data_IF_157552062379
#
_entry.id   IF_157552062379
#
_cell.length_a   1.000
_cell.length_b   1.000
_cell.length_c   1.000
_cell.angle_alpha   90.00
_cell.angle_beta   90.00
_cell.angle_gamma   90.00
#
_symmetry.space_group_name_H-M   'P 1'
#
loop_
_entity.id
_entity.type
_entity.pdbx_description
1 polymer ?
#
# COMPACT_ATOMS: atom_id res chain seq x y z
N UNK A 1 10.64 -8.69 22.55
CA UNK A 1 9.41 -8.00 22.89
C UNK A 1 8.92 -7.87 21.36
N UNK A 2 7.60 -8.07 21.50
CA UNK A 2 6.76 -8.36 20.25
C UNK A 2 6.16 -7.06 19.80
N UNK A 3 6.62 -5.97 19.16
CA UNK A 3 6.05 -5.27 18.70
C UNK A 3 4.91 -5.75 17.91
N UNK A 4 3.23 -5.65 18.37
CA UNK A 4 2.16 -5.23 18.47
C UNK A 4 1.91 -5.51 16.53
N UNK A 5 1.52 -6.86 16.37
CA UNK A 5 0.45 -6.69 14.93
C UNK A 5 -0.85 -6.08 14.89
N UNK A 6 -1.08 -6.23 16.47
CA UNK A 6 -2.25 -5.37 16.52
C UNK A 6 -2.46 -3.64 16.27
N UNK A 7 -1.37 -3.35 15.99
CA UNK A 7 -1.78 -1.55 15.66
C UNK A 7 -1.90 -1.11 14.39
N UNK A 8 -1.84 -2.87 12.90
CA UNK A 8 -1.90 -2.54 12.10
C UNK A 8 -3.35 -2.79 11.55
N UNK A 9 -4.20 -3.63 12.49
CA UNK A 9 -5.34 -3.60 12.48
C UNK A 9 -5.79 -2.56 12.42
N UNK A 10 -5.58 -1.91 13.42
CA UNK A 10 -6.42 -0.71 13.96
C UNK A 10 -6.41 0.21 12.65
N UNK A 11 -4.88 0.61 12.28
CA UNK A 11 -4.90 1.55 11.42
C UNK A 11 -6.37 1.23 10.09
N UNK A 12 -6.02 -0.10 9.28
CA UNK A 12 -7.13 -1.04 8.42
C UNK A 12 -8.59 0.18 8.76
N UNK A 13 -8.91 -0.49 10.48
CA UNK A 13 -10.25 -0.31 11.11
C UNK A 13 -10.28 1.99 10.80
N UNK A 14 -9.44 2.04 11.25
CA UNK A 14 -9.26 3.58 11.04
C UNK A 14 -10.14 4.40 9.45
N UNK A 15 -8.68 3.83 8.33
CA UNK A 15 -9.13 4.27 7.42
C UNK A 15 -10.14 3.75 6.90
N UNK A 16 -10.95 2.54 7.15
CA UNK A 16 -12.10 2.52 7.07
C UNK A 16 -13.45 3.61 7.45
N UNK A 17 -13.18 3.74 8.54
CA UNK A 17 -13.74 4.14 8.89
C UNK A 17 -14.47 5.82 8.98
N UNK A 18 -13.26 6.66 8.14
CA UNK A 18 -13.25 7.43 7.52
C UNK A 18 -13.20 7.89 6.07
N UNK A 19 -14.08 6.40 5.78
CA UNK A 19 -14.67 6.55 4.20
C UNK A 19 -15.71 6.80 4.25
N UNK A 20 -16.42 7.80 3.04
CA UNK A 20 -17.45 8.22 2.87
C UNK A 20 -19.01 7.90 3.03
N UNK A 21 -18.53 6.80 3.62
CA UNK A 21 -20.00 5.07 3.18
C UNK A 21 -21.12 5.71 4.67
N UNK A 22 -20.47 6.32 5.99
CA UNK A 22 -21.66 6.60 7.01
C UNK A 22 -22.98 6.99 6.64
N UNK A 23 -22.51 8.37 5.44
CA UNK A 23 -23.72 9.15 5.32
C UNK A 23 -24.45 8.63 3.60
N UNK A 24 -24.29 7.38 3.47
CA UNK A 24 -24.56 6.81 2.10
C UNK A 24 -25.19 5.56 2.78
N UNK A 25 -25.19 5.18 4.11
CA UNK A 25 -26.21 3.59 3.97
C UNK A 25 -27.71 3.94 3.76
N UNK A 26 -28.32 4.37 3.48
CA UNK A 26 -29.29 4.36 3.15
C UNK A 26 -29.80 4.08 1.63
N UNK A 27 -29.33 4.37 0.79
CA UNK A 27 -29.25 4.61 -0.99
C UNK A 27 -29.10 3.64 -0.95
N UNK A 28 -29.67 3.15 -2.35
CA UNK A 28 -30.04 2.23 -3.19
C UNK A 28 -28.75 1.95 -3.59
N UNK A 29 -27.65 0.67 -3.41
CA UNK A 29 -26.33 0.32 -4.36
C UNK A 29 -26.16 0.83 -5.64
N UNK A 30 -27.15 0.85 -6.09
CA UNK A 30 -27.52 0.87 -8.08
C UNK A 30 -27.67 2.69 -8.19
N UNK A 31 -27.80 3.22 -7.86
CA UNK A 31 -28.12 5.21 -7.81
C UNK A 31 -26.92 5.63 -7.72
N UNK A 32 -26.21 5.68 -6.35
CA UNK A 32 -25.11 6.23 -6.52
C UNK A 32 -23.40 5.62 -7.10
N UNK A 33 -23.24 4.57 -7.68
CA UNK A 33 -22.27 4.37 -8.40
C UNK A 33 -22.60 4.69 -9.61
N UNK A 34 -22.75 6.02 -10.16
CA UNK A 34 -22.28 6.07 -11.23
C UNK A 34 -21.52 5.81 -11.95
N UNK A 35 -21.15 5.16 -13.12
CA UNK A 35 -19.55 4.34 -13.48
C UNK A 35 -18.62 5.93 -13.53
N UNK A 36 -17.82 6.13 -12.40
CA UNK A 36 -16.52 7.34 -12.61
C UNK A 36 -15.73 6.28 -13.32
N UNK A 37 -15.23 6.41 -14.15
CA UNK A 37 -13.63 5.87 -14.58
C UNK A 37 -12.76 5.96 -14.16
N UNK A 38 -11.90 6.06 -13.15
CA UNK A 38 -11.12 6.42 -12.67
C UNK A 38 -9.70 5.94 -12.84
N UNK A 39 -8.65 6.56 -13.30
CA UNK A 39 -7.57 6.21 -13.77
C UNK A 39 -6.86 4.97 -13.26
N UNK A 40 -6.85 5.39 -11.59
CA UNK A 40 -6.29 4.19 -11.21
C UNK A 40 -7.29 3.37 -10.33
N UNK A 41 -7.18 2.17 -10.70
CA UNK A 41 -7.45 1.01 -10.08
C UNK A 41 -6.73 -0.19 -9.48
N UNK A 42 -7.28 -0.88 -8.72
CA UNK A 42 -6.98 -1.79 -7.63
C UNK A 42 -6.15 -3.12 -9.18
N UNK A 43 -4.95 -3.30 -8.48
CA UNK A 43 -4.40 -4.78 -9.82
C UNK A 43 -5.18 -6.27 -8.34
N UNK A 44 -5.79 -6.58 -9.36
CA UNK A 44 -6.47 -8.29 -8.87
C UNK A 44 -5.52 -9.01 -8.24
N UNK A 45 -4.20 -8.71 -8.76
CA UNK A 45 -3.30 -10.11 -8.94
C UNK A 45 -1.90 -8.95 -8.02
N UNK A 46 -1.95 -8.07 -7.18
CA UNK A 46 -0.68 -7.33 -6.83
C UNK A 46 -0.31 -8.15 -5.92
N UNK A 47 1.30 -8.22 -5.65
CA UNK A 47 2.37 -8.95 -5.21
C UNK A 47 2.99 -7.45 -4.72
N UNK A 48 2.64 -7.07 -2.84
CA UNK A 48 3.53 -6.72 -2.29
C UNK A 48 4.72 -6.48 -1.93
N UNK A 49 5.45 -8.05 -2.10
CA UNK A 49 6.36 -7.90 -1.90
C UNK A 49 7.36 -7.53 -2.69
N UNK A 50 7.29 -8.58 -3.92
CA UNK A 50 7.79 -8.16 -5.13
C UNK A 50 7.81 -6.01 -5.81
N UNK A 51 6.92 -5.57 -5.21
CA UNK A 51 6.92 -4.28 -4.82
C UNK A 51 7.39 -3.37 -4.01
N UNK A 52 7.70 -4.11 -2.94
CA UNK A 52 9.40 -3.63 -2.12
C UNK A 52 10.25 -3.99 -2.25
N UNK A 53 10.30 -4.86 -3.12
CA UNK A 53 12.45 -5.76 -3.47
C UNK A 53 12.36 -4.52 -4.74
N UNK A 54 11.36 -4.58 -5.88
CA UNK A 54 11.40 -3.39 -6.95
C UNK A 54 11.44 -1.87 -6.64
N UNK A 55 11.14 -1.64 -5.52
CA UNK A 55 11.08 -0.39 -4.87
C UNK A 55 12.83 -0.17 -3.82
N UNK A 56 13.07 -1.23 -3.35
CA UNK A 56 14.66 -1.26 -2.69
C UNK A 56 15.23 -1.05 -3.77
N UNK A 57 15.53 -1.81 -4.85
CA UNK A 57 16.49 -2.17 -6.10
C UNK A 57 16.72 -0.22 -6.59
N UNK A 58 15.10 0.38 -6.73
CA UNK A 58 15.35 1.49 -7.46
C UNK A 58 15.56 2.35 -6.38
N UNK A 59 16.36 2.27 -5.19
CA UNK A 59 16.58 3.51 -4.30
C UNK A 59 18.42 2.96 -3.90
N UNK A 60 18.63 1.83 -4.02
CA UNK A 60 20.06 1.43 -3.09
C UNK A 60 20.46 1.13 -4.39
N UNK A 61 20.30 0.94 -5.89
CA UNK A 61 21.51 1.52 -7.43
C UNK A 61 22.60 2.37 -7.42
N UNK A 62 23.52 2.58 -8.05
CA UNK A 62 24.15 3.60 -8.36
C UNK A 62 23.32 4.83 -9.24
N UNK A 63 22.65 5.43 -8.23
CA UNK A 63 22.11 6.58 -8.74
C UNK A 63 20.27 5.98 -8.22
N UNK A 64 19.66 6.85 -8.17
CA UNK A 64 18.23 6.42 -7.69
C UNK A 64 17.07 6.46 -9.48
N UNK A 65 16.76 5.04 -9.78
CA UNK A 65 15.57 5.07 -10.30
C UNK A 65 14.41 6.24 -10.57
N UNK A 66 14.25 7.14 -10.71
CA UNK A 66 13.38 8.09 -10.22
C UNK A 66 12.26 7.39 -10.99
N UNK A 67 12.49 6.85 -12.78
CA UNK A 67 11.22 6.22 -13.35
C UNK A 67 10.52 4.97 -12.86
N UNK A 68 11.46 3.91 -12.12
CA UNK A 68 11.14 3.10 -11.55
C UNK A 68 10.18 2.80 -10.33
N UNK A 69 9.80 4.32 -9.51
CA UNK A 69 9.80 4.60 -8.49
C UNK A 69 8.68 5.03 -8.97
N UNK A 70 8.52 6.02 -9.61
CA UNK A 70 7.45 6.65 -10.07
C UNK A 70 5.79 5.42 -10.34
N UNK A 71 6.84 4.67 -11.82
CA UNK A 71 5.91 3.44 -11.90
C UNK A 71 5.34 2.64 -10.78
N UNK A 72 5.51 2.63 -9.71
CA UNK A 72 5.69 1.30 -9.03
C UNK A 72 4.42 2.01 -8.20
N UNK A 73 4.31 3.29 -8.00
CA UNK A 73 3.56 4.21 -7.01
C UNK A 73 2.03 4.76 -7.94
N UNK A 74 2.56 5.08 -8.61
CA UNK A 74 1.36 5.59 -9.54
C UNK A 74 0.27 4.52 -10.27
N UNK A 75 0.59 3.47 -10.29
CA UNK A 75 0.16 2.09 -10.59
C UNK A 75 -0.37 1.30 -9.21
N UNK A 76 -0.62 1.52 -8.56
CA UNK A 76 -1.19 0.69 -7.10
C UNK A 76 -1.85 1.99 -6.66
N UNK A 77 -2.97 1.79 -6.01
CA UNK A 77 -4.98 2.01 -5.23
C UNK A 77 -3.84 2.26 -4.07
N UNK A 78 -4.40 3.42 -2.99
CA UNK A 78 -3.92 3.64 -1.85
C UNK A 78 -3.45 2.45 -0.73
N UNK A 79 -4.92 1.65 -0.94
CA UNK A 79 -4.88 0.33 -0.51
C UNK A 79 -3.58 -0.29 -0.52
N UNK A 80 -3.27 -0.50 -2.15
CA UNK A 80 -1.84 -1.25 -2.27
C UNK A 80 -0.62 -0.76 -1.74
N UNK A 81 -0.74 0.75 -1.84
CA UNK A 81 0.93 1.73 -1.36
C UNK A 81 0.33 1.25 -0.15
N UNK A 82 -0.04 0.94 1.06
CA UNK A 82 -0.03 0.98 1.79
C UNK A 82 0.36 -0.44 2.73
N UNK A 83 -0.35 -1.65 1.56
CA UNK A 83 0.43 -3.04 1.69
C UNK A 83 1.91 -2.85 1.86
N UNK A 84 2.45 -2.35 0.43
CA UNK A 84 3.65 -2.12 0.09
C UNK A 84 4.49 -1.63 1.05
N UNK A 85 4.28 -0.19 1.66
CA UNK A 85 5.01 -0.07 2.79
C UNK A 85 5.22 -0.57 3.96
N UNK A 86 3.98 -1.32 4.85
CA UNK A 86 3.94 -2.17 5.78
C UNK A 86 5.04 -3.53 5.17
N UNK A 87 5.49 -4.00 3.96
CA UNK A 87 5.92 -5.00 3.59
C UNK A 87 7.57 -4.69 3.49
N UNK A 88 7.39 -3.12 3.01
CA UNK A 88 8.92 -2.63 3.00
C UNK A 88 9.54 -2.30 4.29
N UNK A 89 8.64 -2.04 5.44
CA UNK A 89 9.44 -1.89 6.62
C UNK A 89 9.60 -2.93 7.45
N UNK A 90 9.19 -3.72 6.98
CA UNK A 90 9.81 -5.70 7.68
C UNK A 90 10.75 -6.10 6.83
N UNK A 91 10.61 -5.71 5.71
CA UNK A 91 12.11 -6.34 4.80
C UNK A 91 13.00 -5.61 5.37
N UNK A 92 13.38 -4.18 4.96
CA UNK A 92 14.22 -3.64 6.21
C UNK A 92 14.37 -3.72 7.20
N UNK A 93 13.67 -4.04 8.32
CA UNK A 93 14.27 -4.51 9.38
C UNK A 93 14.71 -5.60 9.57
N UNK A 94 14.55 -6.83 8.90
CA UNK A 94 15.33 -7.91 8.04
C UNK A 94 16.65 -7.62 8.14
N UNK A 95 16.35 -6.87 7.15
CA UNK A 95 17.64 -6.54 6.50
C UNK A 95 19.20 -6.03 6.93
N UNK A 96 18.18 -5.25 7.93
CA UNK A 96 19.12 -4.20 9.27
C UNK A 96 20.04 -5.33 10.68
N UNK A 97 19.07 -6.34 10.71
CA UNK A 97 19.73 -7.42 11.51
C UNK A 97 20.72 -8.12 10.77
N UNK A 98 21.35 -8.22 9.62
CA UNK A 98 21.81 -9.08 9.16
C UNK A 98 22.95 -8.59 9.09
N UNK A 99 22.89 -7.20 8.83
CA UNK A 99 24.21 -6.11 8.76
C UNK A 99 24.86 -6.14 10.06
N UNK A 100 23.91 -6.04 11.60
CA UNK A 100 25.01 -6.12 12.52
C UNK A 100 25.33 -7.40 13.17
N UNK A 101 25.51 -8.59 12.55
CA UNK A 101 27.02 -9.81 13.06
C UNK A 101 28.16 -10.04 11.71
#
# INVERSE_FOLDING_TARGET
>A
MELNICEQETVKYLISQYTVTSVMAGLRKDTIYKDFYGTIVPRLNFDAEKAADALHESMVGVGCDKLAITKIIIDASNSQRQQVYFTYSIAERRRKSQWDN
#
